data_IF_589186495539
#
_entry.id   IF_589186495539
#
_cell.length_a   1.000
_cell.length_b   1.000
_cell.length_c   1.000
_cell.angle_alpha   90.00
_cell.angle_beta   90.00
_cell.angle_gamma   90.00
#
_symmetry.space_group_name_H-M   'P 1'
#
loop_
_entity.id
_entity.type
_entity.pdbx_description
1 polymer ?
#
# COMPACT_ATOMS: atom_id res chain seq x y z
N UNK A 1 -2.55 -20.37 -4.30
CA UNK A 1 -3.80 -20.78 -4.79
C UNK A 1 -4.18 -22.05 -5.53
N UNK A 2 -4.47 -22.85 -4.95
CA UNK A 2 -5.08 -23.97 -5.77
C UNK A 2 -6.71 -24.37 -6.21
N UNK A 3 -7.46 -23.31 -6.04
CA UNK A 3 -8.59 -23.48 -6.33
C UNK A 3 -9.24 -22.12 -6.40
N UNK A 4 -9.92 -21.53 -7.84
CA UNK A 4 -10.25 -20.23 -7.92
C UNK A 4 -11.77 -19.81 -7.86
N UNK A 5 -12.61 -19.28 -6.90
CA UNK A 5 -14.10 -19.05 -7.18
C UNK A 5 -14.48 -18.31 -8.59
N UNK A 6 -15.26 -18.55 -9.39
CA UNK A 6 -15.20 -18.13 -10.38
C UNK A 6 -17.29 -17.45 -10.17
N UNK A 7 -17.07 -16.27 -10.86
CA UNK A 7 -18.38 -15.35 -10.67
C UNK A 7 -19.11 -14.99 -12.28
N UNK A 8 -20.06 -15.05 -12.73
CA UNK A 8 -20.64 -14.91 -13.77
C UNK A 8 -21.31 -13.37 -13.35
N UNK A 9 -21.18 -12.92 -14.22
CA UNK A 9 -21.78 -11.05 -14.40
C UNK A 9 -21.27 -9.76 -15.29
N UNK A 10 -21.91 -8.99 -15.71
CA UNK A 10 -21.50 -8.15 -16.48
C UNK A 10 -21.22 -6.98 -15.84
N UNK A 11 -20.05 -6.47 -16.06
CA UNK A 11 -19.90 -5.10 -15.30
C UNK A 11 -20.29 -3.96 -15.56
N UNK A 12 -20.77 -3.75 -17.43
CA UNK A 12 -21.15 -2.85 -18.14
C UNK A 12 -22.72 -2.90 -17.62
N UNK A 13 -23.33 -3.84 -17.24
CA UNK A 13 -24.54 -3.92 -16.83
C UNK A 13 -24.40 -3.61 -15.14
N UNK A 14 -23.57 -3.47 -14.66
CA UNK A 14 -23.24 -3.37 -13.10
C UNK A 14 -24.01 -4.72 -12.46
N UNK A 15 -24.27 -5.93 -13.40
CA UNK A 15 -24.59 -7.24 -12.96
C UNK A 15 -23.56 -8.24 -11.73
N UNK A 16 -23.91 -8.59 -10.72
CA UNK A 16 -23.00 -9.69 -10.28
C UNK A 16 -22.09 -9.14 -10.34
N UNK A 17 -21.61 -8.04 -9.75
CA UNK A 17 -20.32 -7.03 -9.36
C UNK A 17 -20.27 -6.92 -7.52
N UNK A 18 -21.61 -6.90 -6.63
CA UNK A 18 -22.15 -7.25 -5.37
C UNK A 18 -21.59 -8.47 -5.27
N UNK A 19 -21.96 -9.77 -5.70
CA UNK A 19 -21.33 -11.11 -5.81
C UNK A 19 -20.01 -11.35 -5.32
N UNK A 20 -19.23 -10.82 -6.34
CA UNK A 20 -17.85 -10.36 -6.50
C UNK A 20 -16.91 -9.89 -5.08
N UNK A 21 -17.44 -9.00 -4.93
CA UNK A 21 -16.97 -7.60 -4.09
C UNK A 21 -17.42 -8.66 -2.12
N UNK A 22 -18.59 -9.02 -2.47
CA UNK A 22 -18.76 -10.10 -0.95
C UNK A 22 -17.93 -10.86 -1.10
N UNK A 23 -17.60 -11.78 -1.92
CA UNK A 23 -17.14 -12.57 -2.19
C UNK A 23 -15.61 -12.65 -1.95
N UNK A 24 -14.81 -11.25 -2.55
CA UNK A 24 -13.63 -10.00 -2.36
C UNK A 24 -13.69 -10.28 -0.66
N UNK A 25 -14.41 -9.52 -0.03
CA UNK A 25 -14.14 -8.94 1.54
C UNK A 25 -14.35 -10.32 2.15
N UNK A 26 -14.79 -11.21 2.26
CA UNK A 26 -14.83 -12.52 2.64
C UNK A 26 -13.60 -13.59 2.75
N UNK A 27 -13.03 -13.19 1.29
CA UNK A 27 -12.22 -14.56 1.50
C UNK A 27 -10.71 -13.85 0.74
N UNK A 28 -10.48 -12.55 0.47
CA UNK A 28 -9.30 -12.29 -0.01
C UNK A 28 -8.36 -12.01 1.72
N UNK A 29 -7.42 -12.48 1.35
CA UNK A 29 -6.07 -12.81 2.87
C UNK A 29 -6.09 -10.99 3.34
N UNK A 30 -5.99 -11.15 4.65
CA UNK A 30 -5.85 -9.96 5.20
C UNK A 30 -3.93 -9.61 4.96
N UNK A 31 -3.83 -8.28 4.89
CA UNK A 31 -1.89 -8.02 4.92
C UNK A 31 -1.14 -9.24 5.55
N UNK A 32 -0.47 -10.00 4.45
CA UNK A 32 0.26 -10.93 4.60
C UNK A 32 1.73 -11.09 5.26
N UNK A 33 2.12 -11.61 6.41
CA UNK A 33 3.44 -11.15 6.39
C UNK A 33 4.38 -11.17 5.08
N UNK A 34 5.67 -10.78 5.41
CA UNK A 34 6.44 -10.74 4.39
C UNK A 34 8.25 -11.35 4.78
N UNK A 35 8.40 -11.98 3.98
CA UNK A 35 10.38 -12.47 4.20
C UNK A 35 10.81 -11.48 3.91
N UNK A 36 11.84 -10.64 4.66
CA UNK A 36 13.17 -10.34 4.76
C UNK A 36 14.38 -10.56 4.73
N UNK A 37 15.41 -10.47 4.38
CA UNK A 37 16.92 -11.09 4.55
C UNK A 37 17.29 -11.59 6.02
N UNK A 38 16.69 -10.96 6.92
CA UNK A 38 16.87 -11.27 8.16
C UNK A 38 16.01 -12.08 8.63
N UNK A 39 14.56 -11.97 8.53
CA UNK A 39 13.44 -12.66 9.46
C UNK A 39 12.11 -11.97 8.49
N UNK A 40 11.03 -12.83 8.84
CA UNK A 40 9.76 -12.84 8.42
C UNK A 40 9.08 -11.51 8.81
N UNK A 41 8.70 -10.86 8.74
CA UNK A 41 8.27 -9.60 9.05
C UNK A 41 6.44 -9.91 9.43
N UNK A 42 5.99 -9.62 10.61
CA UNK A 42 4.50 -10.03 10.82
C UNK A 42 3.76 -8.45 10.23
N UNK A 43 3.19 -8.84 9.16
CA UNK A 43 1.78 -7.34 9.20
C UNK A 43 1.34 -6.84 10.79
N UNK A 44 1.62 -7.80 11.74
CA UNK A 44 1.03 -7.54 13.06
C UNK A 44 1.49 -6.54 14.35
N UNK A 45 2.90 -6.69 13.62
CA UNK A 45 3.56 -5.66 14.27
C UNK A 45 4.17 -4.12 14.64
N UNK A 46 3.61 -3.06 15.60
CA UNK A 46 3.48 -2.11 15.83
C UNK A 46 4.42 -1.51 15.13
N UNK A 47 5.67 -1.78 14.88
CA UNK A 47 6.95 -0.87 14.07
C UNK A 47 6.29 -0.85 12.70
N UNK A 48 6.66 0.66 11.60
CA UNK A 48 6.17 0.75 10.79
C UNK A 48 7.90 -0.02 9.47
N UNK A 49 7.36 -0.95 9.00
CA UNK A 49 8.00 -1.61 7.96
C UNK A 49 7.43 -1.27 6.62
N UNK A 50 8.42 -0.92 5.44
CA UNK A 50 7.72 -0.92 4.16
C UNK A 50 8.51 -1.33 3.29
N UNK A 51 8.37 -1.43 1.90
CA UNK A 51 9.32 -1.62 0.57
C UNK A 51 9.04 -0.94 -0.33
N UNK A 52 9.99 -0.02 -1.33
CA UNK A 52 9.36 0.68 -2.82
C UNK A 52 9.18 -0.31 -3.37
N UNK A 53 7.92 -0.59 -4.39
CA UNK A 53 7.69 -1.29 -5.06
C UNK A 53 7.74 -0.78 -6.82
N UNK A 54 7.57 0.75 -6.76
CA UNK A 54 7.27 1.51 -8.10
C UNK A 54 7.62 2.79 -7.81
N UNK A 55 8.68 3.36 -8.76
CA UNK A 55 8.68 4.91 -8.55
C UNK A 55 8.36 5.05 -9.69
N UNK A 56 7.91 5.92 -9.87
CA UNK A 56 6.88 7.17 -10.88
C UNK A 56 7.32 8.71 -11.30
N UNK A 57 7.61 8.75 -12.49
CA UNK A 57 8.59 10.23 -12.19
C UNK A 57 7.42 10.85 -13.16
N UNK A 58 7.08 12.15 -12.87
CA UNK A 58 7.30 13.57 -13.89
C UNK A 58 5.49 13.12 -13.84
N UNK A 59 5.41 13.13 -12.62
CA UNK A 59 3.53 13.15 -12.33
C UNK A 59 2.65 14.56 -11.89
N UNK A 60 4.03 15.82 -11.86
CA UNK A 60 3.16 16.68 -12.42
C UNK A 60 4.39 17.20 -13.34
N UNK A 61 3.82 18.04 -14.65
CA UNK A 61 4.45 18.50 -15.59
C UNK A 61 5.42 19.81 -15.33
N UNK A 62 5.11 20.76 -14.03
CA UNK A 62 5.98 21.92 -13.34
C UNK A 62 6.84 21.42 -12.65
N UNK A 63 6.43 20.51 -11.91
CA UNK A 63 7.34 20.06 -10.73
C UNK A 63 7.85 18.99 -11.01
N UNK A 64 8.97 18.15 -11.66
CA UNK A 64 9.80 17.04 -11.95
C UNK A 64 10.00 16.20 -10.51
N UNK A 65 8.67 15.75 -10.10
CA UNK A 65 8.39 15.48 -9.08
C UNK A 65 8.63 13.45 -9.44
N UNK A 66 9.42 13.05 -8.20
CA UNK A 66 9.37 11.63 -8.45
C UNK A 66 8.43 10.96 -6.79
N UNK A 67 7.49 10.18 -7.14
CA UNK A 67 7.12 9.54 -6.12
C UNK A 67 7.28 7.67 -6.21
N UNK A 68 8.06 7.58 -4.92
CA UNK A 68 8.04 6.59 -4.67
C UNK A 68 6.74 5.36 -4.15
N UNK A 69 6.48 4.59 -4.72
CA UNK A 69 5.21 3.82 -4.20
C UNK A 69 5.45 2.94 -3.01
N UNK A 70 5.63 3.04 -1.91
CA UNK A 70 5.98 1.84 -0.67
C UNK A 70 4.84 1.45 -0.61
N UNK A 71 4.58 0.00 0.27
CA UNK A 71 3.77 -0.67 0.60
C UNK A 71 4.05 -1.16 2.27
N UNK A 72 3.21 -0.74 3.03
CA UNK A 72 3.10 -0.82 4.36
C UNK A 72 3.04 -2.30 4.52
N UNK A 73 3.93 -3.39 5.33
CA UNK A 73 4.43 -4.07 5.60
C UNK A 73 3.88 -4.25 6.80
N UNK A 74 3.81 -3.71 7.73
CA UNK A 74 3.61 -3.52 9.46
C UNK A 74 3.39 -2.15 9.78
N UNK A 75 2.68 -2.21 11.10
CA UNK A 75 3.07 -1.06 11.89
C UNK A 75 2.00 -0.08 11.08
N UNK A 76 2.54 1.58 11.52
CA UNK A 76 1.35 2.38 11.19
C UNK A 76 2.25 3.38 10.95
N UNK A 77 1.90 4.08 9.76
CA UNK A 77 2.65 5.34 9.63
C UNK A 77 1.33 6.96 9.91
N UNK A 78 2.49 7.59 10.21
CA UNK A 78 2.18 9.22 10.72
C UNK A 78 3.02 9.92 10.15
N UNK A 79 1.96 10.97 9.91
CA UNK A 79 2.56 11.67 9.30
C UNK A 79 3.45 12.89 10.04
N UNK A 80 4.97 13.35 9.28
CA UNK A 80 5.89 13.80 10.03
C UNK A 80 6.85 12.65 10.97
N UNK A 81 6.63 11.30 10.60
CA UNK A 81 7.32 10.35 11.30
C UNK A 81 8.56 10.40 11.27
N UNK A 82 9.62 10.33 11.84
CA UNK A 82 11.39 9.79 11.15
C UNK A 82 11.39 7.90 10.65
N UNK A 83 11.58 7.85 9.60
CA UNK A 83 12.21 6.71 8.67
C UNK A 83 13.18 6.44 8.63
N UNK A 84 13.78 5.07 9.19
CA UNK A 84 15.27 4.80 8.65
C UNK A 84 14.96 3.88 7.22
N UNK A 85 15.78 4.92 6.54
CA UNK A 85 16.40 4.43 4.91
C UNK A 85 17.18 3.36 5.20
N UNK A 86 16.83 2.29 5.10
CA UNK A 86 18.34 0.79 5.33
C UNK A 86 19.06 0.75 4.30
N UNK A 87 18.95 0.87 3.07
CA UNK A 87 20.31 0.88 2.19
C UNK A 87 20.83 2.50 1.98
N UNK A 88 20.44 3.28 2.29
CA UNK A 88 21.75 4.41 2.46
C UNK A 88 21.74 4.98 4.19
N UNK A 89 21.59 3.93 4.82
CA UNK A 89 21.63 4.24 5.94
C UNK A 89 21.35 5.45 7.11
N UNK A 90 20.72 6.30 6.86
CA UNK A 90 20.03 7.46 7.33
C UNK A 90 18.73 7.59 7.67
N UNK A 91 18.24 8.05 8.26
CA UNK A 91 16.72 8.74 8.92
C UNK A 91 16.55 9.98 7.91
N UNK A 92 15.41 10.04 7.18
CA UNK A 92 14.45 10.44 7.01
C UNK A 92 13.45 10.77 7.56
N UNK A 93 12.60 12.08 7.44
CA UNK A 93 11.66 12.85 7.68
C UNK A 93 10.52 12.85 6.63
N UNK A 94 9.40 11.67 7.27
CA UNK A 94 8.42 11.67 6.08
C UNK A 94 7.73 12.39 6.07
N UNK A 95 7.34 13.84 5.90
CA UNK A 95 6.27 15.26 6.13
C UNK A 95 5.17 14.80 4.99
N UNK A 96 5.27 14.44 3.47
CA UNK A 96 4.39 14.48 2.30
C UNK A 96 4.09 13.32 2.22
N UNK A 97 3.54 12.10 2.53
CA UNK A 97 3.22 11.48 1.78
C UNK A 97 2.05 11.43 1.26
N UNK A 98 1.58 10.73 0.16
CA UNK A 98 0.71 11.23 -0.72
C UNK A 98 0.11 9.58 -0.43
N UNK A 99 -1.33 9.47 -0.22
CA UNK A 99 -1.94 8.35 -0.03
C UNK A 99 -3.38 9.09 -1.32
N UNK A 100 -3.70 7.32 -2.49
CA UNK A 100 -3.96 7.62 -3.43
C UNK A 100 -5.85 7.27 -2.65
N UNK A 101 -6.47 7.99 -2.91
CA UNK A 101 -8.38 7.78 -2.65
C UNK A 101 -8.52 7.63 -3.81
N UNK A 102 -9.26 6.98 -4.43
CA UNK A 102 -10.12 7.22 -5.41
C UNK A 102 -9.53 8.13 -6.75
N UNK A 103 -8.45 7.85 -7.11
CA UNK A 103 -7.99 8.68 -8.20
C UNK A 103 -7.25 10.21 -8.20
N UNK A 104 -7.63 10.78 -6.76
CA UNK A 104 -7.15 11.60 -6.02
C UNK A 104 -5.46 11.53 -5.55
N UNK A 105 -4.84 12.28 -5.17
CA UNK A 105 -3.69 12.78 -4.29
C UNK A 105 -4.65 13.24 -3.51
N UNK A 106 -4.40 12.75 -2.10
CA UNK A 106 -4.15 13.83 -1.02
C UNK A 106 -3.20 13.16 0.12
N UNK A 107 -3.01 14.23 0.72
CA UNK A 107 -2.15 13.91 1.96
C UNK A 107 -2.29 13.06 3.08
N UNK A 108 -1.52 11.37 3.08
CA UNK A 108 -1.74 10.71 4.48
C UNK A 108 -1.53 11.01 5.40
N UNK A 109 -2.51 11.26 6.32
CA UNK A 109 -2.47 11.58 8.11
C UNK A 109 -1.72 10.13 8.34
N UNK A 110 -2.22 9.37 7.85
CA UNK A 110 -2.12 7.86 8.74
C UNK A 110 -2.34 6.79 7.54
N UNK A 111 -1.81 5.82 8.08
CA UNK A 111 -1.63 4.26 7.28
C UNK A 111 -1.46 3.46 8.08
N UNK A 112 -2.21 2.07 7.03
CA UNK A 112 -1.92 0.70 8.00
C UNK A 112 -0.83 -0.50 6.74
N UNK A 113 -0.93 -1.57 7.81
CA UNK A 113 -0.61 -2.40 7.08
C UNK A 113 -1.17 -3.07 6.03
N UNK A 114 -0.52 -3.19 5.08
CA UNK A 114 -1.27 -3.20 3.23
C UNK A 114 -1.85 -2.00 2.48
N UNK A 115 -1.64 -0.84 2.99
CA UNK A 115 -1.92 0.23 2.49
C UNK A 115 -0.71 0.81 1.85
N UNK A 116 -0.79 1.46 0.81
CA UNK A 116 0.15 2.26 -0.68
C UNK A 116 0.18 3.82 -0.37
N UNK A 117 1.50 4.12 -0.06
CA UNK A 117 1.35 5.59 0.01
C UNK A 117 2.98 5.86 -1.16
N UNK A 118 2.93 7.05 -1.38
CA UNK A 118 3.79 7.95 -2.45
C UNK A 118 4.54 8.63 -1.74
#
# INVERSE_FOLDING_TARGET
GELTPVFFGTALGNFGVDHFLDGLTQWAPAPQARQADTRIVESSEEKLTGFVFKIQANMDPKHRDRVAFMRIVSGKYEKGMKLRHVRIGKDVVISDALTFMAGDRTHADEAYAGDIIG
#
